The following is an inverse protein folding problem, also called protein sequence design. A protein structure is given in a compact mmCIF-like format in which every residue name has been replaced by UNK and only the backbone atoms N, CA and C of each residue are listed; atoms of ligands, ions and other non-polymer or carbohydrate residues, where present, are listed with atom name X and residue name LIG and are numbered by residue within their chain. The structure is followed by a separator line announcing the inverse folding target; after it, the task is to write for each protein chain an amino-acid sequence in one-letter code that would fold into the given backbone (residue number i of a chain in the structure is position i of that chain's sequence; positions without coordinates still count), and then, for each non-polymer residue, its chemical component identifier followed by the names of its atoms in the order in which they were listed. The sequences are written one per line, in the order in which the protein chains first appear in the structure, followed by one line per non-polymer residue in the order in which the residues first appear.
data_IF_834570094717
#
_entry.id   IF_834570094717
#
_cell.length_a   1.000
_cell.length_b   1.000
_cell.length_c   1.000
_cell.angle_alpha   90.00
_cell.angle_beta   90.00
_cell.angle_gamma   90.00
#
_symmetry.space_group_name_H-M   'P 1'
#
loop_
_entity.id
_entity.type
_entity.pdbx_description
1 polymer ?
#
# COMPACT_ATOMS: atom_id res chain seq x y z
N UNK A 1 -0.88 7.64 19.68
CA UNK A 1 0.15 8.83 20.16
C UNK A 1 1.32 8.95 19.31
N UNK A 2 1.66 9.78 19.31
CA UNK A 2 3.57 9.17 18.58
C UNK A 2 4.59 10.53 18.91
N UNK A 3 3.45 10.64 20.05
CA UNK A 3 4.82 11.98 20.57
C UNK A 3 5.75 11.85 21.87
N UNK A 4 5.56 10.55 22.58
CA UNK A 4 6.60 10.29 23.35
C UNK A 4 8.17 9.34 23.02
N UNK A 5 7.95 9.23 21.65
CA UNK A 5 8.96 8.17 20.68
C UNK A 5 10.47 10.10 20.30
N UNK A 6 11.44 9.13 20.76
CA UNK A 6 12.61 9.76 20.67
C UNK A 6 13.10 9.59 19.54
N UNK A 7 12.68 10.01 18.51
CA UNK A 7 12.58 10.37 16.63
C UNK A 7 14.13 10.18 16.29
N UNK A 8 14.90 11.09 17.11
CA UNK A 8 16.25 11.18 16.73
C UNK A 8 17.02 9.72 16.79
N UNK A 9 16.82 8.93 17.55
CA UNK A 9 16.97 7.47 17.59
C UNK A 9 16.44 6.46 16.40
N UNK A 10 15.60 7.04 15.93
CA UNK A 10 14.57 6.05 14.78
C UNK A 10 15.16 6.52 13.00
N UNK A 11 15.56 5.75 12.11
CA UNK A 11 15.63 6.14 11.26
C UNK A 11 14.39 6.05 10.17
N UNK A 12 13.84 5.09 10.45
CA UNK A 12 12.84 4.82 9.92
C UNK A 12 11.04 4.27 10.42
N UNK A 13 10.20 4.32 9.75
CA UNK A 13 8.84 3.39 10.68
C UNK A 13 8.57 2.70 9.33
N UNK A 14 8.23 1.48 9.97
CA UNK A 14 7.70 0.89 9.13
C UNK A 14 6.12 0.28 9.42
N UNK A 15 5.46 0.19 8.04
CA UNK A 15 4.01 0.48 8.46
C UNK A 15 3.09 -1.10 8.36
N UNK A 16 3.19 -1.41 9.92
CA UNK A 16 3.10 -2.93 9.97
C UNK A 16 1.58 -3.12 9.74
N UNK A 17 0.76 -2.99 8.77
CA UNK A 17 -0.72 -3.42 8.28
C UNK A 17 -0.78 -2.48 7.18
N UNK A 18 -1.06 -3.19 6.56
CA UNK A 18 -1.69 -2.96 5.31
C UNK A 18 -2.63 -1.44 5.04
N UNK A 19 -3.26 -1.07 5.76
CA UNK A 19 -4.32 0.08 5.88
C UNK A 19 -3.56 1.03 6.14
N UNK A 20 -2.54 0.91 6.40
CA UNK A 20 -1.80 2.42 7.07
C UNK A 20 -1.08 2.94 5.94
N UNK A 21 -1.03 2.54 4.80
CA UNK A 21 -0.29 2.82 3.61
C UNK A 21 -1.46 3.86 2.88
N UNK A 22 -2.96 3.57 3.63
CA UNK A 22 -3.72 4.97 3.14
C UNK A 22 -3.35 6.83 3.34
N UNK A 23 -2.11 6.51 4.53
CA UNK A 23 -2.21 8.07 5.61
C UNK A 23 -0.97 8.33 5.36
N UNK A 24 -0.15 8.02 4.06
CA UNK A 24 1.16 8.18 4.30
C UNK A 24 1.82 9.85 4.05
N UNK A 25 0.56 10.32 3.52
CA UNK A 25 0.50 11.95 4.04
C UNK A 25 -0.01 12.43 5.32
N UNK A 26 -0.79 11.88 5.96
CA UNK A 26 -1.01 12.43 7.49
C UNK A 26 0.21 11.92 8.08
N UNK A 27 0.52 10.79 8.11
CA UNK A 27 2.25 10.31 8.73
C UNK A 27 3.02 11.24 8.47
N UNK A 28 3.15 11.85 7.70
CA UNK A 28 4.27 12.59 7.41
C UNK A 28 4.62 13.79 7.21
N UNK A 29 3.04 14.20 7.69
CA UNK A 29 2.45 15.65 8.48
C UNK A 29 2.86 15.56 9.96
N UNK A 30 3.24 14.60 10.75
CA UNK A 30 3.26 14.03 12.09
C UNK A 30 4.85 13.69 12.12
N UNK A 31 5.56 13.04 11.09
CA UNK A 31 6.74 12.50 11.99
C UNK A 31 7.88 13.34 11.26
N UNK A 32 9.26 13.64 11.66
CA UNK A 32 10.13 14.00 11.14
C UNK A 32 10.67 13.69 10.01
N UNK A 33 11.28 14.69 8.87
CA UNK A 33 11.49 14.42 7.64
C UNK A 33 12.98 13.61 7.60
N UNK A 34 13.42 13.12 8.54
CA UNK A 34 14.84 12.21 8.73
C UNK A 34 14.15 10.85 8.73
N UNK A 35 12.98 10.39 9.16
CA UNK A 35 12.60 9.47 9.61
C UNK A 35 11.88 8.69 7.89
N UNK A 36 11.88 7.70 7.45
CA UNK A 36 11.72 6.91 6.24
C UNK A 36 10.31 6.36 6.58
N UNK A 37 9.48 6.41 5.75
CA UNK A 37 8.52 5.39 5.47
C UNK A 37 8.24 3.94 4.94
N UNK A 38 8.18 2.87 5.72
CA UNK A 38 8.48 1.61 5.19
C UNK A 38 7.74 0.88 4.91
N UNK A 39 6.59 0.72 3.55
CA UNK A 39 5.54 -0.56 3.43
C UNK A 39 5.98 -1.68 3.14
N UNK A 40 5.20 -2.91 3.31
CA UNK A 40 5.57 -3.95 2.88
C UNK A 40 5.31 -4.57 1.38
N UNK A 41 4.38 -3.17 0.21
CA UNK A 41 4.39 -3.89 -0.74
C UNK A 41 5.17 -4.55 -2.15
N UNK A 42 6.33 -3.83 -1.97
CA UNK A 42 7.38 -4.23 -3.16
C UNK A 42 7.97 -4.89 -1.91
N UNK A 43 8.20 -5.23 -1.01
CA UNK A 43 8.65 -7.24 -0.38
C UNK A 43 7.96 -8.09 -0.55
N UNK A 44 6.92 -7.94 -0.16
CA UNK A 44 5.96 -9.02 -1.29
C UNK A 44 5.48 -9.36 -2.04
N UNK A 45 5.31 -8.52 -3.31
CA UNK A 45 5.71 -8.32 -4.67
C UNK A 45 6.86 -9.26 -4.93
N UNK A 46 8.14 -9.00 -4.45
CA UNK A 46 9.19 -9.53 -4.55
C UNK A 46 9.36 -11.04 -4.10
N UNK A 47 9.11 -11.46 -2.93
CA UNK A 47 8.94 -12.42 -2.24
C UNK A 47 7.54 -13.21 -2.67
N UNK A 48 6.52 -13.07 -3.41
CA UNK A 48 5.77 -13.68 -4.48
C UNK A 48 6.74 -14.23 -5.24
N UNK A 49 7.35 -13.17 -6.49
CA UNK A 49 8.24 -13.80 -7.36
C UNK A 49 9.05 -14.87 -7.25
N UNK A 50 9.74 -14.68 -5.73
CA UNK A 50 11.04 -15.61 -6.07
C UNK A 50 10.64 -16.76 -5.19
N UNK A 51 9.34 -16.88 -4.57
CA UNK A 51 8.78 -18.28 -4.41
C UNK A 51 7.80 -19.10 -5.70
N UNK A 52 7.41 -18.23 -6.71
CA UNK A 52 6.68 -19.25 -7.70
C UNK A 52 7.11 -18.93 -8.78
N UNK A 53 8.43 -18.44 -8.73
CA UNK A 53 9.34 -18.34 -10.11
C UNK A 53 8.45 -17.75 -11.22
N UNK A 54 7.56 -16.89 -10.76
CA UNK A 54 6.70 -16.11 -12.06
C UNK A 54 7.64 -15.09 -12.61
N UNK A 55 7.85 -14.93 -13.95
CA UNK A 55 8.69 -14.23 -14.74
C UNK A 55 7.85 -12.82 -14.58
N UNK A 56 8.30 -11.24 -13.65
CA UNK A 56 7.67 -10.89 -14.12
C UNK A 56 7.96 -9.80 -15.65
N UNK A 57 6.57 -10.34 -15.94
CA UNK A 57 6.41 -9.59 -17.87
C UNK A 57 5.17 -7.99 -17.48
N UNK A 58 5.68 -6.97 -18.40
CA UNK A 58 4.83 -6.08 -18.52
C UNK A 58 3.61 -6.64 -19.03
N UNK A 59 2.42 -6.22 -19.04
CA UNK A 59 1.08 -7.04 -19.23
C UNK A 59 1.06 -6.31 -20.83
N UNK A 60 0.93 -7.08 -21.86
CA UNK A 60 0.38 -6.79 -23.43
C UNK A 60 -0.63 -5.71 -23.20
N UNK A 61 -1.64 -6.14 -22.40
CA UNK A 61 -3.29 -5.50 -21.72
C UNK A 61 -3.11 -5.24 -20.71
N UNK A 62 -4.23 -4.14 -20.06
CA UNK A 62 -5.05 -4.21 -19.07
C UNK A 62 -5.83 -5.62 -18.70
N UNK A 63 -5.46 -6.28 -17.58
CA UNK A 63 -5.93 -7.53 -16.93
C UNK A 63 -7.39 -7.30 -16.61
N UNK A 64 -8.11 -8.33 -16.75
CA UNK A 64 -9.51 -8.29 -16.02
C UNK A 64 -9.09 -8.36 -14.21
N UNK A 65 -9.76 -7.35 -13.81
CA UNK A 65 -9.91 -7.59 -12.01
C UNK A 65 -10.95 -7.54 -11.58
N UNK A 66 -10.90 -8.71 -10.84
CA UNK A 66 -12.41 -9.12 -10.42
C UNK A 66 -12.25 -9.35 -8.78
N UNK A 67 -13.16 -8.15 -7.77
CA UNK A 67 -12.91 -7.85 -6.54
C UNK A 67 -14.00 -8.98 -5.94
N UNK A 68 -13.78 -9.69 -4.40
CA UNK A 68 -14.14 -10.27 -4.20
C UNK A 68 -14.62 -10.02 -2.44
N UNK A 69 -15.78 -10.12 -1.55
CA UNK A 69 -15.42 -9.36 -0.36
C UNK A 69 -16.27 -11.10 0.34
N UNK A 70 -15.15 -11.85 1.43
CA UNK A 70 -15.24 -12.99 2.30
C UNK A 70 -16.06 -14.18 0.94
N UNK A 71 -15.29 -14.06 -0.46
CA UNK A 71 -15.75 -15.24 -1.27
C UNK A 71 -16.45 -14.86 -2.26
N UNK A 72 -17.29 -13.30 -2.04
CA UNK A 72 -18.69 -13.02 -3.01
C UNK A 72 -17.94 -12.32 -3.85
N UNK A 73 -18.27 -12.71 -4.99
CA UNK A 73 -18.10 -10.92 -6.29
C UNK A 73 -19.21 -10.11 -6.14
N UNK A 74 -18.11 -9.07 -5.92
CA UNK A 74 -18.36 -7.36 -5.83
C UNK A 74 -19.16 -7.58 -7.39
N UNK A 75 -20.00 -7.37 -7.72
CA UNK A 75 -20.96 -6.89 -9.03
C UNK A 75 -21.41 -5.54 -9.33
N UNK A 76 -22.09 -4.89 -8.21
CA UNK A 76 -22.06 -3.97 -8.04
C UNK A 76 -21.59 -2.87 -8.52
N UNK A 77 -22.00 -1.70 -9.69
CA UNK A 77 -21.38 -0.46 -10.06
C UNK A 77 -20.67 0.45 -8.76
N UNK A 78 -21.44 0.70 -7.74
CA UNK A 78 -21.21 1.93 -6.87
C UNK A 78 -20.08 0.76 -5.69
N UNK A 79 -20.26 -0.23 -5.25
CA UNK A 79 -18.95 -0.64 -4.81
C UNK A 79 -17.48 -0.99 -5.35
N UNK A 80 -17.88 -1.44 -6.61
CA UNK A 80 -16.19 -0.82 -7.95
C UNK A 80 -16.09 -0.02 -7.73
N UNK A 81 -16.75 1.36 -8.03
CA UNK A 81 -16.61 2.89 -8.12
C UNK A 81 -15.79 3.01 -6.79
N UNK A 82 -16.52 2.46 -5.67
CA UNK A 82 -15.77 2.69 -4.07
C UNK A 82 -14.26 2.01 -3.96
N UNK A 83 -14.08 0.91 -4.74
CA UNK A 83 -13.00 0.17 -4.36
C UNK A 83 -12.22 0.27 -5.38
N UNK A 84 -12.27 1.23 -6.45
CA UNK A 84 -11.48 2.16 -7.10
C UNK A 84 -11.12 3.22 -6.53
N UNK A 85 -11.76 4.08 -5.87
CA UNK A 85 -11.59 5.40 -5.23
C UNK A 85 -10.46 4.91 -4.21
N UNK A 86 -10.47 3.70 -3.61
CA UNK A 86 -9.42 3.30 -2.49
C UNK A 86 -7.75 2.93 -3.29
N UNK A 87 -7.87 2.47 -4.51
CA UNK A 87 -7.08 1.85 -5.36
C UNK A 87 -6.36 3.36 -5.46
N UNK A 88 -6.77 4.50 -6.44
CA UNK A 88 -6.71 5.46 -6.57
C UNK A 88 -5.65 6.21 -5.07
N UNK A 89 -6.62 6.55 -3.85
CA UNK A 89 -5.74 6.84 -3.27
C UNK A 89 -4.11 6.03 -2.74
N UNK A 90 -4.65 5.04 -2.80
CA UNK A 90 -3.21 4.15 -2.88
C UNK A 90 -2.17 4.33 -3.70
N UNK A 91 -2.06 4.88 -4.90
CA UNK A 91 -1.74 5.48 -5.90
C UNK A 91 -0.71 6.55 -5.83
N UNK A 92 -1.96 7.33 -5.01
CA UNK A 92 -1.32 9.01 -4.74
C UNK A 92 -0.18 8.54 -3.15
N UNK A 93 -0.33 7.79 -2.01
CA UNK A 93 -0.16 7.73 -1.21
C UNK A 93 1.86 6.71 -1.61
N UNK A 94 1.77 6.24 -2.76
CA UNK A 94 3.04 5.74 -3.29
C UNK A 94 3.76 6.88 -3.58
N UNK A 95 3.70 7.57 -4.38
CA UNK A 95 4.38 8.89 -4.21
C UNK A 95 4.69 9.66 -3.21
N UNK A 96 4.58 9.18 -1.74
CA UNK A 96 5.36 9.83 -0.73
C UNK A 96 6.14 8.63 0.08
N UNK A 97 6.95 9.28 0.07
CA UNK A 97 8.12 8.37 0.99
C UNK A 97 8.39 9.01 2.29
#
# INVERSE_FOLDING_TARGET
ELSPYAWEKFSSLVLGCTHFNYFKDTLRKILPAHVKILDGNAGTVNELIRRTNLKSARAESFPTIKFFYSGREVGNAAELARLEKFLRRLDEMEAIE
#
